data_IF_634399420318
#
_entry.id   IF_634399420318
#
_cell.length_a   1.000
_cell.length_b   1.000
_cell.length_c   1.000
_cell.angle_alpha   90.00
_cell.angle_beta   90.00
_cell.angle_gamma   90.00
#
_symmetry.space_group_name_H-M   'P 1'
#
loop_
_entity.id
_entity.type
_entity.pdbx_description
1 polymer ?
#
# COMPACT_ATOMS: atom_id res chain seq x y z
N UNK A 1 -17.69 -14.20 4.06
CA UNK A 1 -17.43 -14.96 4.31
C UNK A 1 -16.88 -15.40 2.84
N UNK A 2 -15.53 -15.71 2.63
CA UNK A 2 -14.67 -16.34 0.80
C UNK A 2 -14.14 -17.30 0.72
N UNK A 3 -13.82 -17.57 -0.45
CA UNK A 3 -12.81 -18.43 -0.53
C UNK A 3 -11.16 -17.91 -1.12
N UNK A 4 -9.89 -18.28 -1.00
CA UNK A 4 -8.92 -17.81 -1.46
C UNK A 4 -8.77 -18.54 -2.65
N UNK A 5 -7.86 -18.28 -4.08
CA UNK A 5 -7.22 -19.03 -4.56
C UNK A 5 -5.75 -18.46 -5.13
N UNK A 6 -4.89 -18.99 -5.52
CA UNK A 6 -4.10 -18.28 -5.97
C UNK A 6 -3.96 -18.73 -7.61
N UNK A 7 -3.96 -17.96 -8.35
CA UNK A 7 -3.64 -18.44 -10.04
C UNK A 7 -2.96 -16.72 -9.98
N UNK A 8 -2.36 -17.62 -11.35
CA UNK A 8 -1.34 -16.42 -12.54
C UNK A 8 -1.76 -14.45 -12.54
N UNK A 9 -3.63 -15.12 -12.83
CA UNK A 9 -4.24 -13.71 -13.26
C UNK A 9 -5.06 -13.11 -12.17
N UNK A 10 -4.87 -13.79 -10.85
CA UNK A 10 -5.37 -13.33 -9.51
C UNK A 10 -3.82 -12.81 -9.14
N UNK A 11 -2.83 -13.07 -8.83
CA UNK A 11 -1.30 -12.49 -8.95
C UNK A 11 -1.09 -11.55 -9.60
N UNK A 12 -1.73 -11.01 -11.07
CA UNK A 12 -1.31 -10.39 -11.85
C UNK A 12 -2.38 -8.76 -11.45
N UNK A 13 -3.71 -9.06 -10.87
CA UNK A 13 -4.35 -8.41 -10.37
C UNK A 13 -4.17 -7.58 -9.37
N UNK A 14 -3.89 -8.31 -8.57
CA UNK A 14 -3.81 -8.28 -6.73
C UNK A 14 -1.99 -7.34 -7.14
N UNK A 15 -0.90 -7.35 -7.80
CA UNK A 15 -0.21 -6.69 -7.85
C UNK A 15 -0.66 -5.65 -8.11
N UNK A 16 -1.62 -5.41 -9.27
CA UNK A 16 -2.07 -4.18 -9.53
C UNK A 16 -2.65 -3.52 -9.01
N UNK A 17 -3.02 -3.92 -7.97
CA UNK A 17 -3.89 -3.44 -6.68
C UNK A 17 -2.77 -2.79 -5.48
N UNK A 18 -1.71 -3.77 -5.09
CA UNK A 18 -0.65 -3.05 -4.44
C UNK A 18 -0.21 -2.42 -5.18
N UNK A 19 0.15 -2.17 -6.47
CA UNK A 19 1.17 -1.03 -6.53
C UNK A 19 0.17 0.38 -7.05
N UNK A 20 -0.84 -0.24 -7.18
CA UNK A 20 -1.67 0.97 -6.91
C UNK A 20 -1.73 2.18 -5.53
N UNK A 21 -2.13 1.30 -4.79
CA UNK A 21 -2.38 1.97 -3.32
C UNK A 21 -1.02 2.21 -2.90
N UNK A 22 0.51 1.57 -3.31
CA UNK A 22 1.80 2.49 -2.59
C UNK A 22 1.79 3.49 -3.51
N UNK A 23 1.64 3.27 -4.58
CA UNK A 23 1.62 4.65 -5.28
C UNK A 23 0.67 5.70 -5.02
N UNK A 24 -0.36 5.49 -5.15
CA UNK A 24 -1.74 6.86 -4.46
C UNK A 24 -1.17 6.88 -3.01
N UNK A 25 -0.55 6.36 -1.91
CA UNK A 25 0.05 6.44 -0.55
C UNK A 25 1.07 7.74 -0.82
N UNK A 26 2.32 7.77 -1.97
CA UNK A 26 2.96 8.37 -2.23
C UNK A 26 2.56 9.55 -2.86
N UNK A 27 1.77 9.63 -3.54
CA UNK A 27 0.66 10.79 -4.31
C UNK A 27 -0.45 11.32 -3.31
N UNK A 28 -1.21 10.95 -2.55
CA UNK A 28 -1.26 11.88 -1.45
C UNK A 28 -0.28 12.59 -0.09
N UNK A 29 0.82 12.10 -0.13
CA UNK A 29 2.00 13.00 0.77
C UNK A 29 2.18 14.01 -0.03
N UNK A 30 2.21 14.15 -1.61
CA UNK A 30 3.21 14.63 -2.13
C UNK A 30 1.46 16.41 -2.16
N UNK A 31 0.34 15.53 -2.61
CA UNK A 31 -0.98 16.47 -2.79
C UNK A 31 -0.99 17.15 -1.80
N UNK A 32 -0.87 16.20 -0.28
CA UNK A 32 -1.24 17.24 1.32
C UNK A 32 -0.09 18.43 1.42
N UNK A 33 1.31 17.79 0.89
CA UNK A 33 2.47 18.57 0.65
C UNK A 33 2.08 20.04 0.00
N UNK A 34 1.68 19.61 -1.17
CA UNK A 34 1.10 20.81 -1.85
C UNK A 34 -0.31 21.77 -1.59
N UNK A 35 -1.14 21.25 -0.80
CA UNK A 35 -2.43 21.90 -0.08
C UNK A 35 -1.94 22.53 1.01
N UNK A 36 -1.08 22.02 1.81
CA UNK A 36 -0.27 23.05 3.20
C UNK A 36 0.80 23.74 3.09
N UNK A 37 1.85 23.31 1.81
CA UNK A 37 2.79 24.13 1.65
C UNK A 37 2.66 25.66 0.72
N UNK A 38 1.56 25.40 -0.01
CA UNK A 38 1.14 26.11 -1.02
C UNK A 38 2.08 25.89 -2.49
N UNK A 39 2.44 25.14 -2.67
CA UNK A 39 3.94 25.10 -3.73
C UNK A 39 4.16 23.45 -3.78
N UNK A 40 4.27 23.10 -4.92
CA UNK A 40 4.74 21.88 -5.04
C UNK A 40 6.05 21.29 -4.72
N UNK A 41 6.37 20.50 -3.85
CA UNK A 41 7.34 19.56 -3.66
C UNK A 41 8.49 18.69 -4.76
N UNK A 42 9.35 17.91 -4.26
CA UNK A 42 9.95 16.78 -4.87
C UNK A 42 9.52 15.59 -4.79
N UNK A 43 9.27 14.39 -5.53
CA UNK A 43 8.68 12.81 -5.72
C UNK A 43 9.25 12.28 -6.58
N UNK A 44 9.43 11.15 -5.82
CA UNK A 44 10.22 10.13 -6.34
C UNK A 44 9.42 8.98 -6.48
N UNK A 45 10.20 7.46 -6.59
CA UNK A 45 9.20 6.48 -6.89
C UNK A 45 9.12 5.73 -5.16
N UNK A 46 9.96 5.97 -4.45
CA UNK A 46 9.82 5.73 -2.89
C UNK A 46 9.93 6.49 -2.07
N UNK A 47 9.96 7.74 -2.63
CA UNK A 47 10.63 9.34 -1.12
C UNK A 47 9.17 10.03 -2.35
N UNK A 48 8.90 10.96 -1.05
CA UNK A 48 8.74 12.76 -1.20
C UNK A 48 9.07 13.53 -0.41
N UNK A 49 9.13 14.69 -1.01
CA UNK A 49 9.86 16.17 -0.36
C UNK A 49 8.48 17.22 -0.43
N UNK A 50 8.36 17.86 0.46
CA UNK A 50 7.43 19.09 0.33
C UNK A 50 8.19 20.24 -0.39
N UNK A 51 7.56 20.98 -0.59
CA UNK A 51 8.00 22.83 -0.60
C UNK A 51 8.72 23.42 0.48
N UNK A 52 7.98 22.59 1.62
CA UNK A 52 7.92 23.84 3.03
C UNK A 52 8.96 22.48 3.91
N UNK A 53 10.08 21.48 3.24
CA UNK A 53 10.49 20.60 3.98
C UNK A 53 11.52 21.52 5.20
N UNK A 54 11.33 20.15 6.07
CA UNK A 54 11.73 20.23 7.46
C UNK A 54 10.58 21.39 8.32
N UNK A 55 10.00 22.16 8.03
CA UNK A 55 8.86 22.34 8.61
C UNK A 55 7.94 21.84 9.77
N UNK A 56 7.37 22.42 10.63
CA UNK A 56 6.19 21.57 10.95
C UNK A 56 5.05 20.77 9.72
N UNK A 57 4.83 22.18 8.95
CA UNK A 57 3.81 21.70 7.78
C UNK A 57 4.62 19.97 6.99
N UNK A 58 5.59 20.20 6.70
CA UNK A 58 5.75 19.06 5.95
C UNK A 58 5.44 17.83 6.94
N UNK A 59 5.94 17.85 8.18
CA UNK A 59 5.87 16.43 9.12
C UNK A 59 4.04 16.38 9.63
N UNK A 60 3.29 17.56 9.57
CA UNK A 60 1.95 16.69 8.94
C UNK A 60 0.75 16.88 7.81
N UNK A 61 1.78 17.00 6.74
CA UNK A 61 1.47 16.22 5.39
C UNK A 61 2.15 14.73 5.53
N UNK A 62 3.14 14.64 5.94
CA UNK A 62 3.80 13.14 6.22
C UNK A 62 2.73 12.40 6.98
N UNK A 63 1.67 13.01 7.54
CA UNK A 63 0.17 11.71 7.89
C UNK A 63 -0.69 11.21 7.45
N UNK A 64 -0.62 12.10 5.91
CA UNK A 64 -1.47 12.10 5.15
C UNK A 64 -1.33 10.66 4.09
N UNK A 65 -0.19 10.56 3.81
CA UNK A 65 -0.32 9.03 3.26
C UNK A 65 -1.04 7.99 3.81
N UNK A 66 -0.01 7.36 5.13
CA UNK A 66 -1.09 6.79 6.76
C UNK A 66 -2.20 7.16 6.88
N UNK A 67 -2.61 8.19 6.86
CA UNK A 67 -4.45 8.29 6.99
C UNK A 67 -5.13 7.79 5.75
N UNK A 68 -4.64 8.24 4.31
CA UNK A 68 -4.91 7.22 3.66
C UNK A 68 -4.95 5.52 3.70
N UNK A 69 -3.64 4.87 3.51
CA UNK A 69 -3.91 3.32 3.80
C UNK A 69 -4.82 3.13 5.01
N UNK A 70 -4.93 4.06 6.11
CA UNK A 70 -5.92 3.15 6.92
C UNK A 70 -7.02 3.28 6.85
N UNK A 71 -7.56 4.68 5.79
CA UNK A 71 -9.07 4.82 5.55
C UNK A 71 -9.01 3.84 4.35
N UNK A 72 -8.75 3.13 3.47
CA UNK A 72 -8.47 2.03 2.48
C UNK A 72 -9.16 0.87 3.18
N UNK A 73 -7.81 0.54 4.62
CA UNK A 73 -7.93 -0.81 5.35
C UNK A 73 -9.36 -0.96 5.40
N UNK A 74 -9.92 -0.15 5.96
CA UNK A 74 -11.17 0.05 6.61
C UNK A 74 -12.47 0.63 5.37
N UNK A 75 -12.18 0.54 3.93
CA UNK A 75 -12.74 0.40 3.03
C UNK A 75 -13.03 -0.85 2.57
N UNK A 76 -11.85 -1.41 2.57
CA UNK A 76 -11.46 -2.98 2.52
C UNK A 76 -12.46 -3.95 3.38
N UNK A 77 -12.14 -3.72 4.83
CA UNK A 77 -13.53 -4.16 6.17
C UNK A 77 -15.06 -3.93 5.41
N UNK A 78 -15.25 -2.97 5.34
CA UNK A 78 -16.79 -2.62 5.03
C UNK A 78 -16.74 -3.77 3.49
N UNK A 79 -16.15 -3.72 2.82
CA UNK A 79 -16.48 -4.76 1.72
C UNK A 79 -16.70 -5.85 1.87
N UNK A 80 -15.60 -6.41 3.21
CA UNK A 80 -16.32 -8.14 3.62
C UNK A 80 -17.55 -8.40 4.19
N UNK A 81 -18.24 -7.29 4.01
CA UNK A 81 -19.59 -7.48 5.04
C UNK A 81 -20.43 -8.22 4.45
N UNK A 82 -20.96 -9.56 5.53
CA UNK A 82 -22.34 -10.44 4.19
C UNK A 82 -22.51 -10.12 3.45
N UNK A 83 -23.48 -9.03 3.63
CA UNK A 83 -24.26 -8.23 2.12
C UNK A 83 -23.70 -8.23 0.63
N UNK A 84 -22.51 -8.32 0.51
CA UNK A 84 -21.52 -7.61 -0.40
C UNK A 84 -21.36 -9.15 -1.00
N UNK A 85 -21.44 -8.15 -2.58
CA UNK A 85 -20.82 -9.62 -3.59
C UNK A 85 -19.49 -10.91 -3.19
N UNK A 86 -19.46 -11.70 -4.19
CA UNK A 86 -18.23 -11.81 -3.65
C UNK A 86 -17.15 -11.52 -4.28
N UNK A 87 -17.12 -10.81 -5.28
CA UNK A 87 -16.09 -9.99 -6.15
C UNK A 87 -15.77 -8.65 -4.78
N UNK A 88 -16.59 -8.48 -4.43
CA UNK A 88 -16.74 -7.21 -3.35
C UNK A 88 -15.68 -7.33 -2.43
N UNK A 89 -15.88 -8.64 -1.77
CA UNK A 89 -15.67 -9.45 -0.50
C UNK A 89 -14.03 -9.46 -1.13
N UNK A 90 -13.61 -9.97 -2.28
CA UNK A 90 -12.38 -10.76 -2.87
C UNK A 90 -11.46 -9.31 -2.62
N UNK A 91 -11.95 -7.89 -3.29
CA UNK A 91 -11.25 -6.99 -3.40
C UNK A 91 -11.11 -6.17 -2.12
N UNK A 92 -12.31 -6.67 -1.38
CA UNK A 92 -12.04 -5.96 0.29
C UNK A 92 -10.86 -6.35 0.84
N UNK A 93 -10.58 -7.78 0.86
CA UNK A 93 -9.47 -8.52 1.22
C UNK A 93 -7.82 -8.16 0.63
N UNK A 94 -8.38 -7.93 -0.52
CA UNK A 94 -6.84 -7.51 -1.38
C UNK A 94 -6.79 -6.12 -0.92
N UNK A 95 -7.62 -5.15 -0.92
CA UNK A 95 -7.38 -3.89 -0.53
C UNK A 95 -6.61 -3.42 1.04
N UNK A 96 -7.00 -4.71 1.68
CA UNK A 96 -6.34 -4.65 3.01
C UNK A 96 -4.91 -5.36 3.13
N UNK A 97 -4.39 -6.12 2.16
CA UNK A 97 -3.14 -6.48 2.35
C UNK A 97 -2.09 -6.00 1.09
N UNK A 98 -2.85 -5.18 0.14
CA UNK A 98 -2.22 -3.88 -0.59
C UNK A 98 -1.74 -2.90 0.30
N UNK A 99 -2.38 -2.64 1.31
CA UNK A 99 -1.53 -1.50 2.16
C UNK A 99 -0.43 -1.88 2.72
N UNK A 100 0.30 -3.33 2.71
CA UNK A 100 1.38 -3.91 3.72
C UNK A 100 1.18 -3.55 5.00
N UNK A 101 0.02 -4.10 5.70
CA UNK A 101 -0.04 -4.07 6.87
C UNK A 101 0.45 -4.33 7.96
N UNK A 102 1.72 -5.69 7.64
CA UNK A 102 2.70 -6.33 8.45
C UNK A 102 3.75 -5.06 8.44
N UNK A 103 4.09 -4.29 7.34
CA UNK A 103 5.82 -3.33 7.58
C UNK A 103 4.86 -2.00 8.38
N UNK A 104 3.76 -1.80 8.04
CA UNK A 104 3.18 -0.53 8.70
C UNK A 104 3.74 -1.03 10.27
N UNK A 105 3.10 -2.13 10.80
CA UNK A 105 2.48 -1.69 11.91
C UNK A 105 4.30 -2.61 12.69
N UNK A 106 5.13 -3.51 11.55
CA UNK A 106 6.36 -3.37 12.19
C UNK A 106 7.39 -1.96 12.40
N UNK A 107 7.36 -1.30 11.32
CA UNK A 107 7.88 0.11 11.00
C UNK A 107 8.00 0.47 12.77
N UNK A 108 7.62 0.99 13.29
CA UNK A 108 7.78 1.69 14.26
C UNK A 108 8.64 1.25 15.34
N UNK A 109 8.62 -0.33 15.41
CA UNK A 109 9.85 -1.23 16.15
C UNK A 109 10.87 -1.29 15.70
N UNK A 110 10.77 -0.50 14.43
CA UNK A 110 12.77 -0.56 13.79
C UNK A 110 12.64 1.08 14.07
N UNK A 111 12.04 2.19 14.26
CA UNK A 111 11.64 3.04 14.37
C UNK A 111 11.69 3.92 12.98
N UNK A 112 11.31 3.35 11.97
CA UNK A 112 11.10 3.52 10.74
C UNK A 112 9.63 3.62 10.70
N UNK A 113 8.82 4.27 9.49
CA UNK A 113 7.40 4.68 8.76
C UNK A 113 7.58 5.79 9.16
N UNK A 114 6.41 6.56 8.23
CA UNK A 114 5.52 7.57 8.55
C UNK A 114 5.06 8.22 9.04
N UNK A 115 4.99 7.74 10.00
CA UNK A 115 4.35 7.79 11.32
C UNK A 115 4.93 8.11 12.73
N UNK A 116 5.94 7.38 12.60
CA UNK A 116 7.32 8.01 14.01
C UNK A 116 8.03 8.59 13.03
N UNK A 117 8.85 9.04 12.10
CA UNK A 117 9.10 9.55 11.31
C UNK A 117 8.45 11.33 11.80
N UNK A 118 7.33 11.41 11.41
CA UNK A 118 6.85 13.03 11.63
C UNK A 118 6.44 12.84 13.24
N UNK A 119 5.95 11.80 13.58
CA UNK A 119 6.07 12.19 15.63
C UNK A 119 7.43 12.16 16.02
N UNK A 120 8.69 12.17 15.68
CA UNK A 120 10.00 12.33 16.31
C UNK A 120 10.37 13.64 15.85
N UNK A 121 9.87 14.10 14.98
CA UNK A 121 10.33 15.35 14.23
C UNK A 121 9.47 16.30 14.72
N UNK A 122 7.98 16.32 14.92
CA UNK A 122 7.07 17.35 15.87
C UNK A 122 7.18 17.76 17.11
N UNK A 123 7.34 16.54 17.72
CA UNK A 123 7.19 16.24 19.15
C UNK A 123 8.85 15.67 20.07
N UNK A 124 9.37 15.94 19.06
CA UNK A 124 10.88 14.97 19.34
C UNK A 124 11.27 13.67 19.68
N UNK A 125 12.44 13.19 19.87
CA UNK A 125 12.62 11.13 20.25
C UNK A 125 12.16 10.98 21.71
N UNK A 126 11.32 10.62 21.84
CA UNK A 126 11.02 9.76 23.24
C UNK A 126 10.35 8.65 23.68
N UNK A 127 10.76 8.23 24.13
CA UNK A 127 9.95 6.71 24.18
C UNK A 127 8.64 7.29 24.76
N UNK A 128 7.69 7.44 25.21
CA UNK A 128 6.49 7.87 24.96
C UNK A 128 5.95 7.86 23.73
N UNK A 129 6.84 9.14 22.87
CA UNK A 129 6.38 9.23 21.65
C UNK A 129 6.47 7.64 20.53
N UNK A 130 7.50 6.79 20.72
CA UNK A 130 7.74 5.44 20.23
C UNK A 130 6.31 4.87 20.54
N UNK A 131 5.94 4.29 22.12
CA UNK A 131 5.41 3.41 22.33
C UNK A 131 3.88 4.04 21.76
N UNK A 132 3.53 5.46 21.82
CA UNK A 132 1.93 6.08 21.53
C UNK A 132 1.68 5.51 20.19
N UNK A 133 3.17 5.87 19.62
CA UNK A 133 2.65 5.91 17.70
C UNK A 133 2.45 4.09 17.61
N UNK A 134 3.68 3.07 18.23
CA UNK A 134 3.26 1.51 18.09
C UNK A 134 1.95 1.27 18.25
N UNK A 135 1.60 2.07 19.71
CA UNK A 135 0.10 1.03 20.10
C UNK A 135 -0.78 1.59 19.14
N UNK A 136 -1.05 3.01 18.73
CA UNK A 136 -2.20 3.74 17.94
C UNK A 136 -1.86 2.82 16.55
N UNK A 137 -0.91 2.67 15.99
CA UNK A 137 -0.76 1.88 14.33
C UNK A 137 -1.38 0.52 14.61
N UNK A 138 -0.95 -0.45 15.82
CA UNK A 138 -1.31 -1.55 16.31
C UNK A 138 -2.92 -1.45 16.40
N UNK A 139 -3.34 -0.57 16.85
CA UNK A 139 -5.18 -0.23 17.43
C UNK A 139 -5.58 -0.29 16.25
N UNK A 140 -5.16 0.78 14.88
CA UNK A 140 -6.24 0.65 13.84
C UNK A 140 -5.92 -0.06 12.89
N UNK A 141 -4.64 -0.73 12.87
CA UNK A 141 -3.90 -1.91 11.95
C UNK A 141 -5.21 -3.77 12.40
N UNK A 142 -5.34 -3.59 13.93
CA UNK A 142 -5.64 -4.78 14.02
C UNK A 142 -7.39 -5.44 13.81
N UNK A 143 -8.25 -4.14 13.87
CA UNK A 143 -9.95 -4.34 13.30
C UNK A 143 -9.78 -4.87 11.77
N UNK A 144 -9.23 -4.49 10.86
CA UNK A 144 -9.66 -4.84 9.47
C UNK A 144 -8.87 -6.33 9.13
N UNK A 145 -7.56 -6.42 10.02
CA UNK A 145 -6.95 -7.92 9.96
C UNK A 145 -7.92 -8.72 10.29
N UNK A 146 -8.60 -8.43 11.73
CA UNK A 146 -9.59 -9.65 12.56
C UNK A 146 -10.42 -9.76 11.56
N UNK A 147 -10.98 -8.84 10.81
CA UNK A 147 -11.97 -9.41 9.80
C UNK A 147 -11.54 -10.21 8.85
N UNK A 148 -10.46 -9.50 8.16
CA UNK A 148 -10.11 -10.18 6.70
C UNK A 148 -9.45 -11.61 7.80
N UNK A 149 -9.54 -12.23 8.78
CA UNK A 149 -8.86 -13.55 9.07
C UNK A 149 -10.28 -14.21 9.08
N UNK A 150 -11.64 -13.24 9.69
CA UNK A 150 -12.87 -14.47 10.14
C UNK A 150 -13.25 -14.11 8.15
N UNK A 151 -13.16 -13.47 7.65
CA UNK A 151 -13.63 -13.53 6.14
C UNK A 151 -13.14 -15.28 5.50
N UNK A 152 -11.99 -15.47 5.88
CA UNK A 152 -11.18 -16.61 4.98
C UNK A 152 -12.04 -18.09 5.32
N UNK A 153 -12.87 -18.70 4.18
CA UNK A 153 -12.81 -20.01 4.10
C UNK A 153 -12.28 -21.47 4.24
N UNK A 154 -11.22 -20.98 3.51
CA UNK A 154 -10.40 -22.10 3.19
C UNK A 154 -10.12 -23.07 4.31
N UNK A 155 -9.73 -24.14 3.91
CA UNK A 155 -8.91 -25.27 5.12
C UNK A 155 -7.55 -24.64 5.23
N UNK A 156 -7.47 -24.57 6.85
CA UNK A 156 -6.44 -23.52 7.27
C UNK A 156 -6.29 -22.27 7.07
N UNK A 157 -7.48 -21.82 7.56
CA UNK A 157 -7.52 -19.89 7.13
C UNK A 157 -6.05 -19.32 7.58
N UNK A 158 -5.71 -19.86 9.13
CA UNK A 158 -4.28 -19.47 9.71
C UNK A 158 -3.15 -19.42 8.41
N UNK A 159 -3.18 -19.95 8.19
CA UNK A 159 -1.83 -20.15 7.30
C UNK A 159 -2.40 -19.37 5.74
N UNK A 160 -3.45 -18.97 5.32
CA UNK A 160 -3.91 -18.20 4.25
C UNK A 160 -3.62 -16.76 5.01
N UNK A 161 -4.01 -16.57 6.26
CA UNK A 161 -3.75 -15.23 6.92
C UNK A 161 -2.80 -14.91 6.84
N UNK A 162 -1.85 -15.97 7.64
CA UNK A 162 0.07 -15.43 7.55
C UNK A 162 0.41 -15.69 6.09
N UNK A 163 0.77 -16.04 5.38
CA UNK A 163 0.87 -15.74 4.29
C UNK A 163 0.41 -14.95 3.16
N UNK A 164 -0.87 -13.96 3.27
CA UNK A 164 -0.98 -12.74 2.42
C UNK A 164 -0.76 -11.53 3.69
N UNK A 165 -0.49 -11.91 4.80
CA UNK A 165 0.00 -10.96 6.25
C UNK A 165 1.70 -10.58 5.61
N UNK A 166 2.67 -12.17 6.20
CA UNK A 166 3.81 -11.58 5.85
C UNK A 166 4.75 -12.04 4.47
N UNK A 167 4.03 -12.54 3.33
CA UNK A 167 5.12 -12.97 2.50
C UNK A 167 4.44 -12.38 0.97
N UNK A 168 2.99 -12.85 0.71
CA UNK A 168 2.78 -12.75 -0.66
C UNK A 168 2.44 -11.05 -1.52
N UNK A 169 2.39 -10.38 -0.69
CA UNK A 169 2.20 -8.93 -1.25
C UNK A 169 3.79 -8.69 -1.42
N UNK A 170 4.83 -9.05 -0.67
CA UNK A 170 6.06 -8.93 -1.02
C UNK A 170 6.44 -9.61 -1.64
N UNK A 171 5.64 -10.87 -2.13
CA UNK A 171 6.75 -11.54 -3.09
C UNK A 171 6.38 -10.85 -4.95
N UNK A 172 4.86 -10.63 -4.52
CA UNK A 172 4.42 -9.70 -5.83
C UNK A 172 5.17 -8.37 -6.53
N UNK A 173 5.15 -7.28 -5.02
CA UNK A 173 6.14 -6.16 -5.34
C UNK A 173 7.24 -6.19 -5.22
N UNK A 174 8.35 -6.89 -4.05
CA UNK A 174 9.35 -6.63 -3.56
C UNK A 174 10.41 -6.90 -5.05
N UNK A 175 9.99 -7.74 -5.45
CA UNK A 175 11.21 -7.81 -6.25
C UNK A 175 11.11 -6.67 -7.57
N UNK A 176 10.17 -5.89 -7.78
CA UNK A 176 9.78 -5.22 -8.44
C UNK A 176 10.60 -3.91 -8.43
N UNK A 177 9.96 -3.38 -6.80
CA UNK A 177 10.27 -2.57 -6.31
C UNK A 177 11.80 -2.84 -6.13
N UNK A 178 12.50 -3.45 -5.32
CA UNK A 178 13.73 -3.82 -5.50
C UNK A 178 14.55 -3.50 -6.52
N UNK A 179 14.30 -4.36 -7.76
CA UNK A 179 14.91 -3.96 -9.04
C UNK A 179 14.67 -2.67 -9.48
N UNK A 180 14.05 -1.98 -9.57
CA UNK A 180 13.82 -0.45 -10.01
C UNK A 180 14.92 -0.12 -9.49
N UNK A 181 14.58 0.08 -7.42
CA UNK A 181 15.54 0.83 -6.68
C UNK A 181 17.17 0.77 -7.20
N UNK A 182 17.03 -0.81 -7.32
CA UNK A 182 18.50 -0.91 -7.54
C UNK A 182 18.99 -0.47 -8.78
N UNK A 183 18.61 -0.34 -9.89
CA UNK A 183 18.74 0.09 -11.19
C UNK A 183 19.17 1.95 -11.18
N UNK A 184 18.36 2.47 -10.94
CA UNK A 184 18.07 3.77 -10.59
C UNK A 184 19.16 4.47 -9.42
N UNK A 185 19.48 3.96 -8.08
CA UNK A 185 20.08 4.32 -6.94
C UNK A 185 21.83 3.66 -7.44
N UNK A 186 21.46 2.95 -7.73
CA UNK A 186 22.88 2.17 -7.14
C UNK A 186 23.27 2.33 -8.48
N UNK A 187 23.27 2.22 -9.56
CA UNK A 187 23.25 2.08 -11.20
C UNK A 187 23.34 3.25 -11.81
N UNK A 188 22.25 4.11 -11.40
CA UNK A 188 22.39 4.85 -12.42
C UNK A 188 21.40 5.10 -13.98
N UNK A 189 21.43 3.54 -14.15
CA UNK A 189 21.09 3.53 -15.62
C UNK A 189 19.68 4.01 -16.18
N UNK A 190 18.73 4.48 -14.94
CA UNK A 190 17.34 5.25 -15.26
C UNK A 190 17.53 6.66 -14.27
N UNK A 191 18.26 7.46 -13.88
CA UNK A 191 18.51 8.65 -13.27
C UNK A 191 19.28 9.39 -14.37
N UNK A 192 18.32 9.34 -15.50
CA UNK A 192 18.66 10.57 -16.23
C UNK A 192 17.57 11.17 -16.78
N UNK A 193 18.06 12.55 -17.07
CA UNK A 193 16.62 13.44 -17.09
C UNK A 193 15.88 13.58 -18.19
N UNK A 194 16.03 12.52 -18.96
CA UNK A 194 15.24 12.39 -20.27
C UNK A 194 14.04 11.41 -20.11
N UNK A 195 14.51 10.43 -19.16
CA UNK A 195 13.46 9.90 -18.37
C UNK A 195 13.44 9.91 -17.07
N UNK A 196 13.14 11.12 -16.48
CA UNK A 196 13.72 11.36 -15.42
C UNK A 196 12.47 10.57 -14.37
N UNK A 197 12.90 10.22 -13.29
CA UNK A 197 12.35 9.50 -11.71
C UNK A 197 10.33 9.57 -12.34
N UNK A 198 10.30 11.65 -12.37
CA UNK A 198 8.88 11.20 -12.59
C UNK A 198 8.11 10.89 -14.13
N UNK A 199 8.96 10.59 -14.94
CA UNK A 199 8.00 10.15 -16.30
C UNK A 199 8.05 8.63 -16.18
N UNK A 200 9.28 7.89 -15.45
CA UNK A 200 8.75 6.24 -15.19
C UNK A 200 7.97 6.12 -14.38
N UNK A 201 7.83 7.01 -12.91
CA UNK A 201 6.56 6.57 -11.78
C UNK A 201 5.23 6.90 -13.06
N UNK A 202 5.02 8.05 -14.02
CA UNK A 202 3.47 8.37 -14.73
C UNK A 202 3.32 6.82 -15.71
N UNK A 203 4.78 6.36 -16.00
CA UNK A 203 4.53 5.20 -17.11
C UNK A 203 3.98 3.84 -16.47
N UNK A 204 4.57 3.74 -15.49
CA UNK A 204 4.48 2.74 -14.62
C UNK A 204 3.00 3.07 -13.80
N UNK A 205 2.48 3.71 -13.54
CA UNK A 205 1.15 4.26 -12.94
C UNK A 205 0.22 4.14 -13.81
N UNK A 206 0.52 4.50 -15.65
CA UNK A 206 -0.84 4.69 -16.49
C UNK A 206 -0.37 2.85 -16.96
N UNK A 207 0.51 2.43 -17.18
CA UNK A 207 0.65 0.64 -17.33
C UNK A 207 -0.05 -0.02 -16.53
N UNK A 208 -0.42 0.19 -14.82
CA UNK A 208 -0.99 -0.28 -14.14
C UNK A 208 -2.43 -0.42 -14.07
N UNK A 209 -2.30 0.86 -14.30
CA UNK A 209 -4.26 1.19 -14.51
C UNK A 209 -5.00 0.45 -15.73
N UNK A 210 -3.73 0.45 -16.61
CA UNK A 210 -4.50 0.24 -17.89
C UNK A 210 -4.68 -1.73 -17.51
N UNK A 211 -2.91 -2.43 -17.27
CA UNK A 211 -3.25 -3.75 -16.88
C UNK A 211 -4.46 -4.04 -15.53
N UNK A 212 -4.89 -3.10 -14.86
CA UNK A 212 -5.70 -3.19 -13.82
C UNK A 212 -7.26 -3.41 -14.46
N UNK A 213 -7.34 -2.23 -15.64
CA UNK A 213 -8.83 -2.60 -16.21
C UNK A 213 -8.74 -3.65 -16.47
N UNK A 214 -7.97 -4.65 -17.26
CA UNK A 214 -8.26 -5.64 -18.02
C UNK A 214 -7.88 -7.21 -16.90
N UNK A 215 -7.57 -6.64 -15.76
CA UNK A 215 -7.25 -7.83 -15.35
C UNK A 215 -8.36 -7.71 -13.55
N UNK A 216 -8.63 -6.30 -13.27
CA UNK A 216 -9.80 -6.81 -12.41
C UNK A 216 -11.02 -7.53 -12.10
N UNK A 217 -10.84 -8.53 -12.74
CA UNK A 217 -12.49 -9.09 -12.99
C UNK A 217 -11.60 -10.42 -12.13
N UNK A 218 -10.40 -10.74 -12.35
CA UNK A 218 -9.63 -11.54 -11.77
C UNK A 218 -9.29 -11.76 -10.14
N UNK A 219 -9.52 -10.49 -9.64
CA UNK A 219 -9.98 -10.30 -8.27
C UNK A 219 -10.34 -10.98 -7.94
N UNK A 220 -11.78 -11.50 -8.53
CA UNK A 220 -12.25 -12.85 -7.89
C UNK A 220 -12.05 -13.87 -8.57
N UNK A 221 -10.96 -14.85 -7.89
CA UNK A 221 -10.37 -15.93 -8.66
C UNK A 221 -10.89 -17.16 -9.16
N UNK A 222 -12.34 -17.45 -8.63
CA UNK A 222 -13.55 -17.67 -9.41
C UNK A 222 -14.27 -17.19 -10.64
N UNK A 223 -14.07 -16.31 -10.95
CA UNK A 223 -14.37 -15.49 -12.45
C UNK A 223 -14.33 -16.72 -13.46
N UNK A 224 -15.84 -16.73 -14.32
CA UNK A 224 -15.83 -17.70 -15.63
C UNK A 224 -15.07 -17.11 -16.78
N UNK A 225 -13.98 -18.01 -16.99
CA UNK A 225 -13.35 -17.87 -18.41
C UNK A 225 -14.71 -18.20 -19.50
N UNK A 226 -15.31 -17.08 -19.92
CA UNK A 226 -15.69 -17.37 -21.27
C UNK A 226 -14.53 -18.50 -22.31
N UNK A 227 -15.06 -19.37 -23.10
CA UNK A 227 -14.23 -20.29 -23.64
C UNK A 227 -13.94 -19.12 -25.03
N UNK A 228 -13.49 -18.20 -25.26
CA UNK A 228 -13.14 -18.05 -26.89
C UNK A 228 -13.14 -19.31 -27.42
N UNK A 229 -14.08 -20.14 -27.92
CA UNK A 229 -13.99 -21.30 -29.13
C UNK A 229 -13.83 -20.13 -30.37
#
# INVERSE_FOLDING_TARGET
MMRLKITWKYCLAFYCVIMLYASLHELVHHFAGFAICGEWGYKTFNSFETACEGTRQSYLATYAGPLFTYVMMYVGMYLLRTGNSTYQKQLGFAMIFAQLPFQRMTGPLFHMNDEYFATVKLYGASDLNFWLVTILVFAICIPPLVQAYRSIENRRPWLWFAFYYFLFPYLLWGPFFGGLEYLMVNKGVLDQTIIGIGLLFVINEVLTILLYGFTRKYIDPFYPEKVLT
#
